data_IF_148829573779
#
_entry.id   IF_148829573779
#
_cell.length_a   1.000
_cell.length_b   1.000
_cell.length_c   1.000
_cell.angle_alpha   90.00
_cell.angle_beta   90.00
_cell.angle_gamma   90.00
#
_symmetry.space_group_name_H-M   'P 1'
#
loop_
_entity.id
_entity.type
_entity.pdbx_description
1 polymer ?
#
# COMPACT_ATOMS: atom_id res chain seq x y z
N UNK A 1 22.93 -0.89 14.33
CA UNK A 1 21.69 -1.11 15.38
C UNK A 1 20.57 -1.87 15.02
N UNK A 2 19.63 -3.31 15.06
CA UNK A 2 18.91 -3.61 14.24
C UNK A 2 17.90 -3.24 15.55
N UNK A 3 17.29 -2.17 15.23
CA UNK A 3 15.51 -2.35 16.06
C UNK A 3 14.76 -3.00 15.55
N UNK A 4 14.59 -3.99 16.82
CA UNK A 4 13.34 -5.10 16.47
C UNK A 4 11.95 -4.47 16.68
N UNK A 5 11.28 -4.18 15.46
CA UNK A 5 9.63 -3.53 15.33
C UNK A 5 9.03 -4.80 16.44
N UNK A 6 8.76 -3.97 17.81
CA UNK A 6 7.89 -4.71 18.28
C UNK A 6 6.35 -4.81 17.61
N UNK A 7 5.99 -6.37 17.11
CA UNK A 7 5.32 -6.48 16.81
C UNK A 7 3.66 -5.54 17.82
N UNK A 8 3.15 -5.25 17.27
CA UNK A 8 1.92 -4.33 17.63
C UNK A 8 1.23 -5.29 17.90
N UNK A 9 0.27 -5.43 19.26
CA UNK A 9 -0.60 -6.82 19.78
C UNK A 9 -1.71 -5.69 19.67
N UNK A 10 -2.56 -5.94 18.03
CA UNK A 10 -3.57 -5.83 17.90
C UNK A 10 -4.83 -6.03 18.41
N UNK A 11 -4.82 -6.66 19.96
CA UNK A 11 -5.68 -7.48 20.10
C UNK A 11 -6.24 -6.72 21.80
N UNK A 12 -7.45 -5.75 21.57
CA UNK A 12 -8.06 -5.49 22.43
C UNK A 12 -8.19 -3.80 22.06
N UNK A 13 -8.91 -3.24 20.71
CA UNK A 13 -9.83 -1.92 21.25
C UNK A 13 -11.32 -2.36 20.73
N UNK A 14 -12.47 -2.12 21.58
CA UNK A 14 -13.72 -2.06 21.75
C UNK A 14 -13.95 -1.35 20.48
N UNK A 15 -14.38 -1.75 19.36
CA UNK A 15 -15.03 -0.99 18.15
C UNK A 15 -15.94 -0.90 17.99
N UNK A 16 -16.48 0.62 17.85
CA UNK A 16 -17.45 0.76 17.67
C UNK A 16 -18.75 0.59 16.82
N UNK A 17 -19.50 -0.68 16.75
CA UNK A 17 -19.76 -1.16 15.88
C UNK A 17 -20.37 0.01 15.28
N UNK A 18 -20.28 0.62 14.47
CA UNK A 18 -20.97 1.23 13.11
C UNK A 18 -21.99 1.05 12.76
N UNK A 19 -23.22 1.74 12.94
CA UNK A 19 -25.01 0.85 13.18
C UNK A 19 -25.02 1.18 11.26
N UNK A 20 -24.94 1.03 10.07
CA UNK A 20 -24.69 1.37 8.84
C UNK A 20 -23.36 0.29 8.13
N UNK A 21 -23.31 -0.72 9.27
CA UNK A 21 -22.74 -1.95 8.43
C UNK A 21 -21.31 -1.64 7.14
N UNK A 22 -20.81 -0.18 7.61
CA UNK A 22 -19.21 -0.38 6.94
C UNK A 22 -18.27 -0.18 8.12
N UNK A 23 -17.84 -1.21 7.89
CA UNK A 23 -16.55 -0.58 9.20
C UNK A 23 -14.84 -1.02 7.87
N UNK A 24 -14.33 -0.09 8.15
CA UNK A 24 -12.75 0.36 6.70
C UNK A 24 -11.72 -0.81 7.21
N UNK A 25 -12.04 -0.62 8.46
CA UNK A 25 -10.69 -1.48 9.14
C UNK A 25 -10.88 -3.04 9.48
N UNK A 26 -12.31 -3.46 9.23
CA UNK A 26 -12.76 -4.94 9.21
C UNK A 26 -12.49 -5.12 7.85
N UNK A 27 -12.92 -4.26 6.82
CA UNK A 27 -12.86 -4.48 5.50
C UNK A 27 -10.73 -4.51 5.31
N UNK A 28 -10.59 -4.03 5.94
CA UNK A 28 -8.92 -3.89 5.77
C UNK A 28 -8.47 -5.46 6.40
N UNK A 29 -8.60 -5.42 7.54
CA UNK A 29 -8.35 -6.82 7.59
C UNK A 29 -8.48 -8.26 6.49
N UNK A 30 -9.94 -7.78 6.49
CA UNK A 30 -10.17 -8.66 5.69
C UNK A 30 -9.49 -8.91 4.50
N UNK A 31 -9.23 -7.52 3.61
CA UNK A 31 -8.55 -7.56 2.06
C UNK A 31 -7.35 -8.27 2.66
N UNK A 32 -6.24 -7.88 3.70
CA UNK A 32 -5.14 -8.69 4.35
C UNK A 32 -5.35 -10.15 3.81
N UNK A 33 -5.87 -10.70 4.43
CA UNK A 33 -6.31 -12.20 4.56
C UNK A 33 -5.85 -12.65 3.01
N UNK A 34 -6.81 -12.37 2.12
CA UNK A 34 -6.31 -12.44 0.74
C UNK A 34 -5.10 -11.82 0.24
N UNK A 35 -4.42 -10.43 0.23
CA UNK A 35 -3.87 -9.87 -0.20
C UNK A 35 -1.99 -9.94 0.22
N UNK A 36 -2.07 -10.53 1.64
CA UNK A 36 -1.04 -10.39 1.83
C UNK A 36 -0.21 -11.90 2.83
N UNK A 37 0.57 -12.16 2.41
CA UNK A 37 1.34 -14.01 3.01
C UNK A 37 2.87 -13.66 3.77
N UNK A 38 2.68 -13.45 5.55
CA UNK A 38 4.00 -13.21 5.95
C UNK A 38 4.30 -11.95 5.34
N UNK A 39 5.52 -11.97 4.83
CA UNK A 39 5.79 -10.01 4.30
C UNK A 39 5.52 -10.34 3.07
N UNK A 40 5.03 -11.47 1.77
CA UNK A 40 4.72 -10.88 0.99
C UNK A 40 3.66 -10.35 0.50
N UNK A 41 3.54 -9.96 -0.57
CA UNK A 41 2.32 -9.08 -0.93
C UNK A 41 1.98 -8.98 -2.33
N UNK A 42 0.21 -9.45 -2.81
CA UNK A 42 0.42 -9.36 -3.98
C UNK A 42 -0.30 -8.54 -4.97
N UNK A 43 0.73 -8.67 -6.30
CA UNK A 43 0.60 -7.55 -7.06
C UNK A 43 0.04 -8.50 -8.66
N UNK A 44 -0.80 -7.85 -8.98
CA UNK A 44 -1.22 -7.82 -10.51
C UNK A 44 -0.30 -7.60 -11.57
N UNK A 45 0.53 -6.72 -11.61
CA UNK A 45 2.17 -6.53 -12.26
C UNK A 45 3.20 -5.94 -11.54
N UNK A 46 4.33 -6.59 -11.55
CA UNK A 46 5.38 -5.85 -11.19
C UNK A 46 5.89 -4.40 -11.26
N UNK A 47 6.39 -4.27 -12.87
CA UNK A 47 6.99 -2.83 -12.93
C UNK A 47 6.39 -2.63 -14.25
N UNK A 48 6.01 -0.87 -14.34
CA UNK A 48 5.36 -0.04 -15.62
C UNK A 48 5.58 1.30 -15.52
N UNK A 49 6.87 1.67 -16.83
CA UNK A 49 6.93 3.22 -16.56
C UNK A 49 5.53 4.08 -16.74
N UNK A 50 5.42 4.94 -16.25
CA UNK A 50 3.93 5.99 -16.36
C UNK A 50 4.80 7.18 -16.41
N UNK A 51 3.87 8.14 -17.48
CA UNK A 51 4.24 9.68 -17.64
C UNK A 51 3.59 10.46 -16.37
N UNK A 52 3.52 10.47 -15.68
CA UNK A 52 2.84 11.27 -14.04
C UNK A 52 3.98 11.67 -13.52
N UNK A 53 4.03 12.36 -12.93
CA UNK A 53 5.18 13.04 -12.16
C UNK A 53 6.39 13.51 -12.86
N UNK A 54 6.38 13.64 -14.28
CA UNK A 54 7.92 13.67 -15.03
C UNK A 54 8.30 12.00 -15.30
N UNK A 55 7.61 11.50 -14.90
CA UNK A 55 8.00 10.01 -15.32
C UNK A 55 7.86 8.98 -13.94
N UNK A 56 7.36 8.30 -13.32
CA UNK A 56 7.26 7.45 -12.63
C UNK A 56 7.27 5.71 -13.12
N UNK A 57 8.02 5.02 -12.17
CA UNK A 57 7.56 3.20 -12.64
C UNK A 57 6.92 2.66 -11.34
N UNK A 58 5.72 2.17 -11.74
CA UNK A 58 4.68 1.27 -10.71
C UNK A 58 4.54 0.33 -10.89
N UNK A 59 4.03 -0.81 -9.46
CA UNK A 59 3.43 -1.91 -9.38
C UNK A 59 2.53 -1.72 -8.92
N UNK A 60 1.64 -2.68 -9.73
CA UNK A 60 -0.06 -2.68 -9.79
C UNK A 60 0.01 -3.58 -8.14
N UNK A 61 -0.56 -3.00 -7.51
CA UNK A 61 -1.29 -3.96 -6.43
C UNK A 61 -2.58 -4.73 -6.53
N UNK A 62 -2.37 -5.38 -5.31
CA UNK A 62 -4.55 -6.34 -5.79
C UNK A 62 -4.50 -5.91 -4.28
N UNK A 63 -5.82 -5.44 -3.89
CA UNK A 63 -6.97 -5.76 -2.76
C UNK A 63 -6.57 -4.06 -2.33
N UNK A 64 -7.83 -3.75 -1.56
CA UNK A 64 -8.23 -2.28 -1.38
C UNK A 64 -9.57 -2.56 -0.03
N UNK A 65 -9.27 -1.61 0.86
CA UNK A 65 -10.21 -1.68 1.95
C UNK A 65 -11.52 -0.92 1.42
N UNK A 66 -11.86 -0.15 0.63
CA UNK A 66 -12.57 0.76 -0.27
C UNK A 66 -13.06 -0.22 -1.02
N UNK A 67 -14.59 0.31 -1.92
CA UNK A 67 -15.30 -0.52 -2.65
C UNK A 67 -16.00 1.18 -3.41
N UNK A 68 -14.93 1.96 -3.57
CA UNK A 68 -15.58 3.11 -4.27
C UNK A 68 -15.87 2.84 -6.02
N UNK A 69 -17.09 3.14 -6.42
CA UNK A 69 -17.83 2.89 -7.83
C UNK A 69 -16.99 3.60 -8.82
N UNK A 70 -16.72 4.68 -8.34
CA UNK A 70 -15.44 5.46 -9.69
C UNK A 70 -14.44 4.80 -9.66
N UNK A 71 -14.23 3.31 -9.30
CA UNK A 71 -12.30 3.00 -8.91
C UNK A 71 -12.18 2.58 -10.55
N UNK A 72 -11.46 2.97 -10.68
CA UNK A 72 -10.71 2.33 -12.54
C UNK A 72 -9.84 0.61 -12.43
N UNK A 73 -9.46 0.50 -11.39
CA UNK A 73 -9.05 -0.88 -10.69
C UNK A 73 -9.95 -1.61 -10.83
N UNK A 74 -10.54 -2.13 -11.51
CA UNK A 74 -11.62 -3.06 -11.20
C UNK A 74 -11.15 -4.68 -10.69
N UNK A 75 -10.80 -4.78 -11.45
CA UNK A 75 -10.12 -6.72 -11.57
C UNK A 75 -9.28 -6.68 -10.05
N UNK A 76 -8.46 -5.80 -10.10
CA UNK A 76 -7.41 -5.76 -8.49
C UNK A 76 -8.02 -5.95 -7.16
N UNK A 77 -8.93 -5.16 -7.33
CA UNK A 77 -9.67 -4.26 -5.89
C UNK A 77 -11.03 -6.01 -5.82
N UNK A 78 -11.52 -5.86 -6.54
CA UNK A 78 -13.20 -6.51 -6.91
C UNK A 78 -13.00 -8.14 -6.43
N UNK A 79 -11.95 -8.52 -7.32
CA UNK A 79 -11.28 -10.12 -7.26
C UNK A 79 -10.39 -10.01 -6.62
N UNK A 80 -9.89 -10.02 -5.44
CA UNK A 80 -8.42 -10.05 -5.27
C UNK A 80 -7.89 -11.28 -5.21
N UNK A 81 -9.00 -12.28 -4.61
CA UNK A 81 -8.52 -13.63 -4.69
C UNK A 81 -7.91 -14.24 -6.43
N UNK A 82 -9.14 -14.17 -7.16
CA UNK A 82 -8.14 -14.45 -8.37
C UNK A 82 -7.25 -13.54 -9.52
N UNK A 83 -7.02 -12.41 -8.72
CA UNK A 83 -6.12 -11.55 -9.17
C UNK A 83 -4.60 -11.63 -8.52
N UNK A 84 -3.43 -11.59 -9.29
CA UNK A 84 -2.12 -10.93 -8.92
C UNK A 84 -1.28 -12.52 -8.78
N UNK A 85 -0.12 -12.23 -8.13
CA UNK A 85 0.87 -13.18 -7.39
C UNK A 85 1.65 -12.45 -6.35
N UNK A 86 1.67 -13.61 -5.39
CA UNK A 86 2.65 -13.23 -4.29
C UNK A 86 4.10 -12.82 -4.62
N UNK A 87 4.95 -11.59 -4.14
CA UNK A 87 6.16 -11.23 -4.21
C UNK A 87 6.62 -10.60 -3.08
N UNK A 88 8.24 -10.44 -2.81
CA UNK A 88 8.94 -10.69 -1.11
C UNK A 88 8.89 -8.86 -1.97
N UNK A 89 9.56 -8.27 -0.98
CA UNK A 89 9.70 -7.10 -0.99
C UNK A 89 10.38 -6.27 -2.00
N UNK A 90 11.80 -7.68 -1.88
CA UNK A 90 13.11 -7.58 -2.44
C UNK A 90 13.01 -7.88 -4.07
N UNK A 91 12.02 -9.02 -4.38
CA UNK A 91 11.55 -9.21 -5.46
C UNK A 91 10.51 -8.14 -6.21
N UNK A 92 9.81 -7.17 -5.70
CA UNK A 92 8.97 -5.98 -6.15
C UNK A 92 10.28 -4.32 -5.85
N UNK A 93 11.01 -4.96 -5.70
CA UNK A 93 12.21 -3.66 -5.64
C UNK A 93 13.25 -3.68 -6.33
N UNK A 94 13.40 -5.24 -7.02
CA UNK A 94 14.24 -5.22 -8.10
C UNK A 94 13.84 -5.11 -9.47
N UNK A 95 12.33 -5.13 -9.39
CA UNK A 95 11.48 -4.88 -10.61
C UNK A 95 11.38 -4.11 -11.08
N UNK A 96 11.03 -2.74 -9.98
CA UNK A 96 11.29 -1.43 -10.10
C UNK A 96 12.08 -0.95 -10.71
N UNK A 97 13.21 -0.96 -9.67
CA UNK A 97 13.92 -0.47 -10.06
C UNK A 97 15.01 -0.88 -10.97
N UNK A 98 14.91 -2.00 -11.65
CA UNK A 98 15.44 -1.97 -13.16
C UNK A 98 14.91 -1.85 -14.38
N UNK A 99 13.67 -1.54 -14.03
CA UNK A 99 12.34 -0.82 -15.43
C UNK A 99 12.59 0.43 -15.02
N UNK A 100 12.91 1.30 -13.76
CA UNK A 100 13.13 2.66 -13.49
C UNK A 100 14.27 3.34 -14.24
N UNK A 101 15.85 2.37 -14.18
CA UNK A 101 16.53 2.59 -14.78
C UNK A 101 16.68 2.33 -16.46
N UNK A 102 16.06 2.23 -16.74
CA UNK A 102 15.93 1.70 -18.52
C UNK A 102 14.98 3.10 -18.96
N UNK A 103 14.69 3.67 -18.20
CA UNK A 103 13.78 4.94 -18.58
C UNK A 103 14.15 6.01 -17.79
N UNK A 104 15.40 6.28 -16.92
CA UNK A 104 15.28 7.35 -16.27
C UNK A 104 14.98 8.20 -15.28
N UNK A 105 14.07 6.82 -14.52
CA UNK A 105 12.86 7.13 -13.68
C UNK A 105 13.35 7.14 -12.06
N UNK A 106 13.45 8.82 -11.29
CA UNK A 106 13.74 8.91 -10.02
C UNK A 106 12.92 8.56 -9.23
N UNK A 107 11.72 8.26 -9.13
CA UNK A 107 10.00 7.98 -8.91
C UNK A 107 9.58 7.00 -9.09
N UNK A 108 9.34 5.71 -7.96
CA UNK A 108 9.21 4.39 -8.09
C UNK A 108 8.04 4.17 -6.94
N UNK A 109 7.30 3.46 -7.23
CA UNK A 109 5.48 3.21 -6.46
C UNK A 109 4.78 1.77 -6.73
N UNK A 110 4.42 1.83 -5.45
CA UNK A 110 2.82 0.48 -5.45
C UNK A 110 2.01 1.03 -5.76
N UNK A 111 1.06 1.02 -6.55
CA UNK A 111 -0.19 2.11 -7.07
C UNK A 111 -1.40 1.01 -7.18
N UNK A 112 -2.65 2.04 -7.61
CA UNK A 112 -3.80 1.30 -8.27
C UNK A 112 -4.51 0.37 -7.59
N UNK A 113 -3.98 0.38 -6.11
CA UNK A 113 -5.15 -0.21 -5.27
C UNK A 113 -4.71 0.49 -3.79
N UNK A 114 -4.53 -0.28 -2.32
CA UNK A 114 -4.42 0.55 -1.12
C UNK A 114 -3.18 -0.02 -0.94
N UNK A 115 -1.96 1.13 -1.13
CA UNK A 115 -0.48 0.84 -0.65
C UNK A 115 -0.42 0.77 1.09
N UNK A 116 -1.43 0.97 2.31
CA UNK A 116 -1.11 0.71 3.42
C UNK A 116 -1.07 -0.67 3.70
N UNK A 117 -1.83 -1.97 3.02
CA UNK A 117 -2.15 -3.02 3.25
C UNK A 117 -0.80 -3.82 3.02
N UNK A 118 -0.60 -4.87 4.11
CA UNK A 118 0.75 -5.76 4.75
C UNK A 118 1.44 -4.55 5.16
N UNK A 119 1.73 -4.15 6.15
CA UNK A 119 2.43 -3.12 6.89
C UNK A 119 3.93 -3.68 6.98
N UNK A 120 4.34 -4.57 7.16
CA UNK A 120 5.58 -6.13 7.43
C UNK A 120 6.21 -5.50 5.87
N UNK A 121 5.77 -6.16 4.54
CA UNK A 121 5.61 -5.75 3.36
C UNK A 121 6.21 -4.22 3.04
N UNK A 122 5.52 -3.93 3.41
CA UNK A 122 5.71 -2.27 2.96
C UNK A 122 7.00 -1.36 3.35
N UNK A 123 6.81 -1.58 4.85
CA UNK A 123 8.31 -1.40 6.14
C UNK A 123 9.94 -1.82 5.46
N UNK A 124 9.79 -3.13 4.95
CA UNK A 124 10.72 -3.64 4.20
C UNK A 124 11.26 -3.31 2.82
N UNK A 125 10.17 -2.95 2.17
CA UNK A 125 10.12 -2.61 0.67
C UNK A 125 11.02 -0.67 1.10
N UNK A 126 10.33 -0.46 1.87
CA UNK A 126 10.57 1.08 2.46
C UNK A 126 12.41 1.26 2.27
N UNK A 127 12.57 0.44 3.10
CA UNK A 127 14.19 0.20 4.04
C UNK A 127 15.18 -0.11 2.62
N UNK A 128 14.65 -0.83 1.74
CA UNK A 128 15.33 -0.82 0.68
C UNK A 128 15.46 0.34 -0.39
N UNK A 129 14.51 0.94 -0.19
CA UNK A 129 14.21 2.15 -1.04
C UNK A 129 15.17 3.61 -0.56
N UNK A 130 15.08 3.81 0.69
CA UNK A 130 15.86 4.40 1.60
C UNK A 130 17.38 4.19 1.67
N UNK A 131 18.12 3.40 1.33
CA UNK A 131 18.91 2.66 0.59
C UNK A 131 19.51 2.77 -0.38
N UNK A 132 18.58 3.73 -1.38
CA UNK A 132 18.67 3.80 -2.92
C UNK A 132 18.83 4.89 -3.27
N UNK A 133 18.74 5.27 -4.82
CA UNK A 133 18.46 6.45 -5.51
C UNK A 133 17.10 7.12 -5.52
N UNK A 134 16.06 5.91 -5.59
CA UNK A 134 14.54 6.42 -5.68
C UNK A 134 13.96 7.00 -4.23
N UNK A 135 12.90 7.57 -5.13
CA UNK A 135 12.12 8.15 -3.80
C UNK A 135 10.91 7.43 -4.23
N UNK A 136 10.11 6.83 -2.95
CA UNK A 136 9.03 5.69 -3.10
C UNK A 136 7.71 6.81 -2.89
N UNK A 137 6.99 7.10 -4.00
CA UNK A 137 5.09 7.33 -3.83
C UNK A 137 4.19 6.21 -3.09
N UNK A 138 4.07 6.37 -1.84
CA UNK A 138 2.62 5.55 -2.04
C UNK A 138 1.55 6.26 -1.52
N UNK A 139 0.64 5.59 -2.61
CA UNK A 139 -0.73 6.17 -2.99
C UNK A 139 -1.79 5.51 -1.60
N UNK A 140 -2.27 6.07 -1.12
CA UNK A 140 -3.29 5.53 -0.10
C UNK A 140 -4.54 6.49 0.20
N UNK A 141 -5.75 5.59 0.29
CA UNK A 141 -7.03 6.10 0.60
C UNK A 141 -6.97 7.21 2.12
N UNK A 142 -5.74 6.74 3.17
CA UNK A 142 -5.38 7.40 4.43
C UNK A 142 -6.64 7.21 5.40
N UNK A 143 -7.31 5.56 5.30
CA UNK A 143 -7.86 5.23 5.68
C UNK A 143 -7.80 4.71 7.29
N UNK A 144 -6.20 3.60 6.59
CA UNK A 144 -5.42 2.73 7.74
C UNK A 144 -4.49 3.89 8.44
N UNK A 145 -4.04 5.21 7.86
CA UNK A 145 -3.19 6.06 8.49
C UNK A 145 -4.04 6.93 9.54
N UNK A 146 -5.03 6.85 9.05
CA UNK A 146 -5.93 8.09 9.89
C UNK A 146 -6.62 6.88 11.34
N UNK A 147 -6.58 5.64 11.29
CA UNK A 147 -7.13 5.27 12.47
C UNK A 147 -5.51 4.85 13.42
N UNK A 148 -4.24 4.09 12.46
CA UNK A 148 -3.07 4.04 13.42
C UNK A 148 -2.27 4.72 13.14
N UNK A 149 -2.54 5.82 14.47
CA UNK A 149 -1.08 6.87 14.73
C UNK A 149 -0.02 6.25 14.94
N UNK A 150 0.47 5.27 15.45
CA UNK A 150 1.37 4.64 15.25
C UNK A 150 2.46 4.15 13.96
N UNK A 151 1.48 3.79 13.19
CA UNK A 151 1.76 3.17 11.85
C UNK A 151 2.45 4.33 10.83
N UNK A 152 1.50 5.43 11.40
CA UNK A 152 2.03 6.66 10.08
C UNK A 152 3.29 7.46 10.81
N UNK A 153 3.06 7.40 12.56
CA UNK A 153 4.70 7.60 12.87
C UNK A 153 5.86 7.03 11.92
N UNK A 154 5.75 5.67 12.14
CA UNK A 154 6.58 4.94 11.91
C UNK A 154 6.98 4.85 10.17
N UNK A 155 6.01 4.94 9.06
CA UNK A 155 6.24 5.67 7.64
C UNK A 155 7.25 6.90 7.70
N UNK A 156 7.14 8.04 8.52
CA UNK A 156 7.67 9.23 8.90
C UNK A 156 9.34 9.00 9.20
N UNK A 157 9.92 7.70 9.59
CA UNK A 157 11.04 7.99 9.56
C UNK A 157 11.98 7.49 8.23
N UNK A 158 11.02 6.85 7.44
CA UNK A 158 11.80 7.10 5.87
C UNK A 158 12.19 8.15 5.01
N UNK A 159 13.43 8.08 4.71
CA UNK A 159 13.61 9.82 3.81
C UNK A 159 13.19 10.14 2.53
N UNK A 160 13.04 8.65 2.18
CA UNK A 160 12.65 8.57 0.62
C UNK A 160 12.05 8.04 0.22
N UNK A 161 10.56 8.70 1.55
CA UNK A 161 8.92 8.74 1.06
C UNK A 161 8.10 9.17 0.92
N UNK A 162 7.30 9.51 -0.24
CA UNK A 162 6.17 10.43 -0.68
C UNK A 162 4.77 9.96 -0.04
N UNK A 163 4.44 10.32 0.91
CA UNK A 163 2.66 10.02 0.94
C UNK A 163 1.63 10.75 0.43
N UNK A 164 0.97 10.18 -0.80
CA UNK A 164 0.07 11.19 -1.45
C UNK A 164 -1.51 10.11 -1.02
N UNK A 165 -2.25 10.76 0.13
CA UNK A 165 -3.10 10.62 0.61
C UNK A 165 -4.71 11.13 -0.76
N UNK A 166 -5.11 9.97 -1.23
CA UNK A 166 -6.70 10.29 -2.34
C UNK A 166 -7.72 10.13 -1.00
N UNK A 167 -8.35 11.38 -0.63
CA UNK A 167 -9.51 11.46 -0.13
C UNK A 167 -10.42 10.60 -0.75
N UNK A 168 -11.40 10.13 -0.77
CA UNK A 168 -12.64 9.28 -1.47
C UNK A 168 -14.08 9.96 -1.30
N UNK A 169 -14.34 10.99 0.00
CA UNK A 169 -15.29 11.30 0.13
C UNK A 169 -15.40 12.45 0.83
N UNK A 170 -15.72 13.53 0.89
CA UNK A 170 -15.91 14.99 1.77
C UNK A 170 -16.57 14.72 3.03
N UNK A 171 -17.78 14.01 3.09
CA UNK A 171 -18.61 13.51 4.56
C UNK A 171 -18.86 11.97 4.38
N UNK A 172 -19.43 11.73 5.76
CA UNK A 172 -19.91 10.41 5.94
C UNK A 172 -21.09 9.52 5.03
N UNK A 173 -21.59 10.88 4.25
CA UNK A 173 -22.33 9.92 3.25
C UNK A 173 -21.96 9.75 1.90
N UNK A 174 -20.66 10.13 1.59
CA UNK A 174 -20.18 9.78 0.42
C UNK A 174 -18.92 8.50 0.74
N UNK A 175 -18.45 8.14 1.57
CA UNK A 175 -17.82 7.12 2.48
C UNK A 175 -19.28 6.07 2.47
#
# INVERSE_FOLDING_TARGET
MVIKVKKVNMANRNNPTHKDGYDPIALTRAAERVVVRGNKRKYARLARPLRFYGGITSAQEVGCNLRCKFCFSDKPVRRPHSTGRFYSPQQVFNALSKEADKHGHKLISASASEGTLGQEHLFELLELVDDSKYVFVLETNGMTLGHDRDFALALARFKNLHVRVSIKGSNKKEY
#
